data_IF_545295700255
#
_entry.id   IF_545295700255
#
_cell.length_a   1.000
_cell.length_b   1.000
_cell.length_c   1.000
_cell.angle_alpha   90.00
_cell.angle_beta   90.00
_cell.angle_gamma   90.00
#
_symmetry.space_group_name_H-M   'P 1'
#
loop_
_entity.id
_entity.type
_entity.pdbx_description
1 polymer ?
#
# COMPACT_ATOMS: atom_id res chain seq x y z
N UNK A 1 -26.40 39.06 28.58
CA UNK A 1 -27.03 38.00 27.77
C UNK A 1 -25.89 38.31 26.28
N UNK A 2 -26.15 39.38 25.99
CA UNK A 2 -25.34 39.72 24.24
C UNK A 2 -24.52 39.69 24.30
N UNK A 3 -22.54 39.72 24.96
CA UNK A 3 -21.83 39.06 25.04
C UNK A 3 -21.59 37.54 24.42
N UNK A 4 -22.38 37.17 25.32
CA UNK A 4 -22.05 35.17 25.19
C UNK A 4 -23.00 34.97 23.69
N UNK A 5 -23.94 35.89 23.33
CA UNK A 5 -24.53 35.59 21.82
C UNK A 5 -23.05 36.01 21.04
N UNK A 6 -22.27 37.20 20.99
CA UNK A 6 -21.49 37.48 20.09
C UNK A 6 -19.91 36.19 20.17
N UNK A 7 -19.94 35.87 21.00
CA UNK A 7 -18.91 35.27 21.56
C UNK A 7 -18.87 33.88 20.77
N UNK A 8 -20.18 32.99 21.18
CA UNK A 8 -20.72 32.03 20.30
C UNK A 8 -20.89 32.12 18.51
N UNK A 9 -21.30 32.84 18.34
CA UNK A 9 -21.06 33.18 16.64
C UNK A 9 -20.08 33.29 16.31
N UNK A 10 -19.13 34.10 16.63
CA UNK A 10 -17.56 34.24 16.32
C UNK A 10 -17.35 33.00 16.41
N UNK A 11 -17.06 32.27 17.31
CA UNK A 11 -16.52 31.19 17.37
C UNK A 11 -17.04 30.44 16.32
N UNK A 12 -18.29 30.23 16.29
CA UNK A 12 -18.81 29.16 14.88
C UNK A 12 -18.50 29.57 13.29
N UNK A 13 -18.63 30.69 13.48
CA UNK A 13 -17.85 31.49 12.35
C UNK A 13 -16.15 31.41 12.36
N UNK A 14 -15.60 31.24 13.03
CA UNK A 14 -14.35 30.75 12.80
C UNK A 14 -14.10 29.58 12.47
N UNK A 15 -14.61 28.87 13.29
CA UNK A 15 -14.73 27.09 12.98
C UNK A 15 -15.00 27.03 11.04
N UNK A 16 -16.28 27.45 11.03
CA UNK A 16 -16.61 27.45 9.77
C UNK A 16 -15.66 27.52 8.74
N UNK A 17 -14.87 28.78 9.08
CA UNK A 17 -13.76 29.22 7.89
C UNK A 17 -12.85 28.78 7.78
N UNK A 18 -12.32 27.52 9.32
CA UNK A 18 -11.09 27.23 9.19
C UNK A 18 -11.47 25.77 8.40
N UNK A 19 -12.59 25.20 8.65
CA UNK A 19 -13.25 23.88 8.00
C UNK A 19 -13.66 24.01 6.22
N UNK A 20 -13.61 25.07 5.74
CA UNK A 20 -14.10 25.73 4.54
C UNK A 20 -11.82 25.66 3.67
N UNK A 21 -11.78 26.19 4.65
CA UNK A 21 -10.06 27.24 3.94
C UNK A 21 -9.34 26.23 4.09
N UNK A 22 -8.97 25.16 5.08
CA UNK A 22 -7.86 24.59 5.59
C UNK A 22 -8.06 23.07 5.24
N UNK A 23 -9.24 22.76 5.88
CA UNK A 23 -9.61 21.04 4.97
C UNK A 23 -8.50 20.90 3.45
N UNK A 24 -9.46 21.77 1.91
CA UNK A 24 -8.97 21.54 0.95
C UNK A 24 -7.58 21.60 0.96
N UNK A 25 -6.09 22.33 1.78
CA UNK A 25 -5.17 22.28 2.13
C UNK A 25 -4.45 21.19 2.67
N UNK A 26 -4.90 20.74 3.61
CA UNK A 26 -4.58 19.12 3.70
C UNK A 26 -4.65 17.82 3.18
N UNK A 27 -5.66 18.12 1.86
CA UNK A 27 -5.77 16.93 1.30
C UNK A 27 -5.21 16.81 -0.02
N UNK A 28 -4.20 17.27 -0.37
CA UNK A 28 -3.28 17.27 -1.50
C UNK A 28 -3.55 15.83 -2.75
N UNK A 29 -4.15 15.05 -1.92
CA UNK A 29 -4.58 13.86 -2.38
C UNK A 29 -5.89 13.78 -3.39
N UNK A 30 -6.75 14.51 -2.63
CA UNK A 30 -8.06 14.36 -3.59
C UNK A 30 -7.90 15.75 -4.70
N UNK A 31 -7.33 16.19 -4.38
CA UNK A 31 -6.76 17.60 -5.29
C UNK A 31 -6.34 17.44 -6.98
N UNK A 32 -5.93 16.13 -6.46
CA UNK A 32 -5.21 15.45 -8.00
C UNK A 32 -6.49 15.02 -8.92
N UNK A 33 -7.51 14.67 -8.60
CA UNK A 33 -8.20 13.93 -9.56
C UNK A 33 -9.50 14.50 -9.73
N UNK A 34 -9.65 15.91 -8.99
CA UNK A 34 -10.80 16.88 -9.12
C UNK A 34 -10.82 18.31 -10.03
N UNK A 35 -9.57 18.49 -10.24
CA UNK A 35 -9.27 19.60 -11.71
C UNK A 35 -8.87 18.72 -13.04
N UNK A 36 -9.98 18.99 -14.04
CA UNK A 36 -10.34 18.60 -15.24
C UNK A 36 -9.30 18.90 -16.40
N UNK A 37 -8.06 19.10 -16.12
CA UNK A 37 -7.18 19.33 -16.37
C UNK A 37 -5.84 18.07 -16.60
N UNK A 38 -5.64 17.13 -15.95
CA UNK A 38 -4.94 15.93 -15.36
C UNK A 38 -5.74 14.79 -15.39
N UNK A 39 -5.69 13.64 -16.53
CA UNK A 39 -6.17 12.37 -16.24
C UNK A 39 -6.01 11.86 -15.14
N UNK A 40 -7.06 11.01 -14.58
CA UNK A 40 -6.81 10.56 -12.81
C UNK A 40 -7.45 9.58 -12.77
N UNK A 41 -7.35 8.49 -12.38
CA UNK A 41 -8.06 7.43 -12.48
C UNK A 41 -8.13 6.46 -10.85
N UNK A 42 -9.24 6.86 -10.33
CA UNK A 42 -9.25 6.22 -8.73
C UNK A 42 -9.53 4.66 -8.52
N UNK A 43 -8.83 3.84 -8.30
CA UNK A 43 -8.85 2.58 -8.01
C UNK A 43 -9.14 2.13 -6.81
N UNK A 44 -10.13 1.38 -6.13
CA UNK A 44 -10.71 0.71 -5.00
C UNK A 44 -10.32 -0.35 -5.25
N UNK A 45 -9.26 -0.56 -4.03
CA UNK A 45 -8.78 -2.20 -4.04
C UNK A 45 -9.41 -2.64 -2.21
N UNK A 46 -10.23 -3.49 -2.21
CA UNK A 46 -10.56 -4.09 -0.37
C UNK A 46 -9.24 -5.19 -0.55
N UNK A 47 -8.83 -5.12 0.30
CA UNK A 47 -8.03 -6.40 0.98
C UNK A 47 -8.48 -7.24 2.39
N UNK A 48 -8.50 -8.77 1.83
CA UNK A 48 -8.80 -9.79 2.88
C UNK A 48 -7.66 -10.35 3.38
N UNK A 49 -7.74 -11.47 4.07
CA UNK A 49 -6.58 -12.12 4.71
C UNK A 49 -5.73 -12.87 3.97
N UNK A 50 -6.52 -12.84 2.76
CA UNK A 50 -5.53 -13.70 1.41
C UNK A 50 -5.69 -13.32 0.27
N UNK A 51 -6.09 -12.10 -0.05
CA UNK A 51 -6.30 -11.18 -1.38
C UNK A 51 -6.59 -9.91 -1.35
N UNK A 52 -6.81 -9.25 -2.90
CA UNK A 52 -7.53 -8.27 -3.28
C UNK A 52 -8.50 -8.39 -3.70
N UNK A 53 -9.61 -7.52 -3.40
CA UNK A 53 -10.74 -7.39 -4.27
C UNK A 53 -12.20 -8.40 -3.67
N UNK A 54 -11.47 -9.34 -3.98
CA UNK A 54 -12.39 -10.69 -2.93
C UNK A 54 -10.85 -11.92 -2.82
N UNK A 55 -11.13 -12.84 -2.18
CA UNK A 55 -10.20 -13.94 -1.84
C UNK A 55 -9.78 -14.91 -3.48
N UNK A 56 -9.01 -15.25 -3.52
CA UNK A 56 -8.44 -15.65 -4.43
C UNK A 56 -8.27 -14.87 -6.02
N UNK A 57 -9.09 -13.48 -6.05
CA UNK A 57 -8.91 -12.54 -7.33
C UNK A 57 -7.74 -11.57 -7.46
N UNK A 58 -6.94 -11.49 -8.48
CA UNK A 58 -5.98 -11.23 -9.04
C UNK A 58 -6.13 -10.18 -9.73
N UNK A 59 -6.14 -9.06 -9.52
CA UNK A 59 -6.98 -7.50 -9.88
C UNK A 59 -5.76 -6.98 -11.37
N UNK A 60 -6.71 -6.78 -12.77
CA UNK A 60 -5.89 -6.56 -13.73
C UNK A 60 -6.17 -5.03 -13.71
N UNK A 61 -5.68 -4.11 -14.44
CA UNK A 61 -5.80 -2.68 -14.43
C UNK A 61 -5.27 -2.35 -15.89
N UNK A 62 -5.82 -1.52 -16.77
CA UNK A 62 -5.56 -1.19 -18.09
C UNK A 62 -5.54 0.74 -18.02
N UNK A 63 -4.29 1.68 -17.75
CA UNK A 63 -4.19 2.63 -17.31
C UNK A 63 -3.49 3.78 -18.94
N UNK A 64 -3.52 4.65 -18.74
CA UNK A 64 -2.65 5.82 -20.12
C UNK A 64 -1.16 6.04 -19.25
N UNK A 65 -0.34 5.75 -19.83
CA UNK A 65 1.01 6.30 -19.06
C UNK A 65 0.71 8.11 -18.66
N UNK A 66 1.36 8.33 -17.69
CA UNK A 66 0.94 9.99 -17.67
C UNK A 66 -0.09 10.33 -16.75
N UNK A 67 -0.87 9.09 -16.75
CA UNK A 67 -2.08 9.33 -15.40
C UNK A 67 -1.68 9.30 -13.96
N UNK A 68 -2.17 10.20 -13.09
CA UNK A 68 -2.30 9.98 -11.92
C UNK A 68 -3.30 8.63 -11.39
N UNK A 69 -2.93 7.80 -10.83
CA UNK A 69 -3.33 6.76 -10.25
C UNK A 69 -3.47 7.19 -8.87
N UNK A 70 -4.54 7.16 -8.25
CA UNK A 70 -5.30 7.60 -7.09
C UNK A 70 -5.71 6.24 -6.42
N UNK A 71 -4.58 4.95 -5.66
CA UNK A 71 -5.57 3.91 -4.80
C UNK A 71 -6.06 4.32 -3.69
N UNK A 72 -7.28 3.86 -3.20
CA UNK A 72 -7.93 3.95 -1.81
C UNK A 72 -8.10 2.22 -1.73
N UNK A 73 -7.35 1.83 -0.24
CA UNK A 73 -7.14 0.37 -0.04
C UNK A 73 -7.57 0.39 1.13
N UNK A 74 -8.44 -0.73 1.20
CA UNK A 74 -9.56 -0.43 2.71
C UNK A 74 -9.06 -2.37 3.02
N UNK A 75 -9.04 -2.24 4.41
CA UNK A 75 -8.68 -3.70 4.69
C UNK A 75 -9.98 -4.19 5.51
N UNK A 76 -10.10 -5.00 5.20
CA UNK A 76 -11.28 -6.04 5.95
C UNK A 76 -10.99 -7.34 6.31
N UNK A 77 -9.72 -7.67 6.25
CA UNK A 77 -9.14 -8.64 7.13
C UNK A 77 -8.38 -8.46 8.45
N UNK A 78 -8.38 -9.43 8.84
CA UNK A 78 -7.66 -9.34 10.24
C UNK A 78 -5.62 -9.39 10.10
N UNK A 79 -5.33 -9.64 9.05
CA UNK A 79 -4.04 -9.08 8.82
C UNK A 79 -3.45 -7.84 8.87
N UNK A 80 -2.62 -7.40 8.57
CA UNK A 80 -1.81 -6.00 7.96
C UNK A 80 -1.61 -6.04 6.63
N UNK A 81 -1.84 -5.43 6.14
CA UNK A 81 -1.21 -5.42 3.97
C UNK A 81 -0.54 -4.70 3.44
N UNK A 82 -0.12 -4.59 2.52
CA UNK A 82 0.83 -3.75 1.80
C UNK A 82 0.53 -3.77 0.51
N UNK A 83 0.55 -2.29 -0.37
CA UNK A 83 0.82 -2.78 -1.43
C UNK A 83 2.21 -2.13 -2.06
N UNK A 84 3.04 -2.86 -2.69
CA UNK A 84 4.10 -2.74 -3.15
C UNK A 84 4.24 -2.93 -5.07
N UNK A 85 4.52 -1.96 -5.41
CA UNK A 85 4.46 -1.75 -7.06
C UNK A 85 6.11 -2.06 -8.10
N UNK A 86 6.28 -2.76 -8.31
CA UNK A 86 6.99 -3.55 -9.00
C UNK A 86 7.48 -3.19 -10.36
N UNK A 87 8.12 -2.94 -11.08
CA UNK A 87 8.44 -2.79 -12.72
C UNK A 87 8.94 -4.03 -13.23
N UNK A 88 9.31 -5.12 -12.53
CA UNK A 88 8.99 -6.67 -12.91
C UNK A 88 8.39 -7.72 -12.96
N UNK A 89 8.57 -9.04 -13.47
CA UNK A 89 7.07 -9.73 -13.47
C UNK A 89 7.01 -10.46 -12.05
N UNK A 90 6.10 -10.95 -12.24
CA UNK A 90 5.37 -11.73 -10.72
C UNK A 90 6.81 -12.84 -10.17
N UNK A 91 7.07 -13.33 -11.03
CA UNK A 91 8.13 -14.90 -10.60
C UNK A 91 9.35 -14.37 -10.04
N UNK A 92 9.99 -13.70 -10.97
CA UNK A 92 11.26 -13.26 -10.29
C UNK A 92 11.01 -12.42 -8.76
N UNK A 93 10.27 -11.75 -8.65
CA UNK A 93 9.69 -10.75 -7.23
C UNK A 93 9.30 -11.98 -6.12
N UNK A 94 8.26 -12.81 -6.20
CA UNK A 94 8.56 -13.56 -5.35
C UNK A 94 8.93 -14.35 -5.16
N UNK A 95 10.00 -14.66 -5.92
CA UNK A 95 11.28 -15.76 -6.42
C UNK A 95 12.01 -15.23 -5.00
N UNK A 96 12.62 -13.48 -5.26
CA UNK A 96 13.64 -12.59 -3.91
C UNK A 96 12.77 -12.73 -2.93
N UNK A 97 11.70 -12.04 -2.91
CA UNK A 97 10.96 -12.39 -1.55
C UNK A 97 11.14 -13.59 -0.70
N UNK A 98 10.67 -14.73 -1.17
CA UNK A 98 10.80 -15.83 -1.00
C UNK A 98 12.25 -16.62 -0.14
N UNK A 99 13.46 -16.03 -1.01
CA UNK A 99 14.77 -16.07 -0.84
C UNK A 99 15.26 -14.74 0.71
N UNK A 100 14.45 -14.17 0.51
CA UNK A 100 14.83 -12.90 2.05
C UNK A 100 14.46 -13.99 2.90
N UNK A 101 13.17 -14.58 3.15
CA UNK A 101 12.42 -14.83 4.14
C UNK A 101 12.67 -16.29 4.88
N UNK A 102 13.88 -17.17 3.56
CA UNK A 102 13.94 -18.47 4.12
C UNK A 102 15.73 -18.16 4.45
N UNK A 103 16.25 -17.06 3.87
CA UNK A 103 17.48 -16.08 4.66
C UNK A 103 17.28 -15.88 6.02
N UNK A 104 16.33 -15.36 5.82
CA UNK A 104 16.01 -14.70 7.79
C UNK A 104 15.54 -16.00 8.26
N UNK A 105 14.99 -17.01 7.72
CA UNK A 105 14.80 -18.04 9.09
C UNK A 105 16.00 -18.80 8.86
N UNK A 106 16.64 -18.97 8.26
CA UNK A 106 18.25 -19.92 8.25
C UNK A 106 19.40 -19.23 9.57
N UNK A 107 18.87 -18.06 9.44
CA UNK A 107 19.57 -16.78 10.47
C UNK A 107 18.67 -16.74 12.09
N UNK A 108 17.92 -17.68 12.42
CA UNK A 108 17.30 -17.40 13.18
C UNK A 108 16.61 -19.63 13.46
N UNK A 109 17.35 -20.25 13.31
CA UNK A 109 16.92 -21.70 13.34
C UNK A 109 15.90 -21.89 14.47
N UNK A 110 15.57 -21.39 15.66
CA UNK A 110 14.56 -21.72 16.49
C UNK A 110 12.98 -21.08 16.03
N UNK A 111 13.07 -20.23 14.74
CA UNK A 111 11.99 -18.84 14.97
C UNK A 111 10.32 -19.81 14.81
N UNK A 112 10.54 -21.38 14.63
CA UNK A 112 9.27 -21.88 14.45
C UNK A 112 8.55 -21.77 15.92
N UNK A 113 9.78 -21.99 16.89
CA UNK A 113 9.16 -22.30 18.30
C UNK A 113 9.79 -21.45 19.10
N UNK A 114 10.25 -20.32 19.26
CA UNK A 114 10.41 -19.45 19.73
C UNK A 114 10.10 -18.21 19.58
N UNK A 115 9.91 -17.37 20.46
CA UNK A 115 8.99 -15.94 20.03
C UNK A 115 9.51 -14.51 19.51
N UNK A 116 11.14 -14.98 20.20
CA UNK A 116 12.06 -14.10 20.42
C UNK A 116 12.61 -13.94 18.75
N UNK A 117 13.13 -15.55 18.72
CA UNK A 117 13.46 -15.90 17.41
C UNK A 117 12.82 -15.42 15.84
N UNK A 118 11.58 -15.95 16.59
CA UNK A 118 10.08 -15.29 15.50
C UNK A 118 10.96 -13.81 15.35
N UNK A 119 10.17 -12.79 15.64
CA UNK A 119 10.59 -11.62 16.61
C UNK A 119 12.20 -11.39 15.27
N UNK A 120 13.12 -11.48 15.14
CA UNK A 120 14.02 -11.40 14.75
C UNK A 120 14.14 -12.09 13.45
N UNK A 121 13.44 -13.12 13.23
CA UNK A 121 13.23 -13.27 11.50
C UNK A 121 12.00 -12.64 10.93
N UNK A 122 11.46 -11.98 11.28
CA UNK A 122 10.88 -10.57 11.00
C UNK A 122 11.77 -9.53 10.33
N UNK A 123 12.14 -9.36 11.18
CA UNK A 123 13.04 -8.04 11.35
C UNK A 123 14.01 -7.81 10.17
N UNK A 124 14.89 -9.29 10.26
CA UNK A 124 15.60 -10.13 9.36
C UNK A 124 15.22 -10.20 7.59
N UNK A 125 13.78 -10.36 8.14
CA UNK A 125 13.11 -10.56 6.42
C UNK A 125 12.87 -9.30 5.85
N UNK A 126 12.37 -8.08 6.59
CA UNK A 126 12.24 -6.41 6.23
C UNK A 126 13.62 -6.43 6.20
N UNK A 127 14.73 -6.49 6.33
CA UNK A 127 16.08 -5.67 6.01
C UNK A 127 16.40 -6.57 4.75
N UNK A 128 16.55 -7.77 4.59
CA UNK A 128 17.25 -8.56 3.36
C UNK A 128 15.75 -7.90 1.97
N UNK A 129 14.70 -8.39 2.18
CA UNK A 129 13.40 -7.55 1.54
C UNK A 129 13.47 -6.10 0.90
N UNK A 130 13.89 -5.11 1.87
CA UNK A 130 13.87 -3.75 1.36
C UNK A 130 15.33 -3.53 0.79
N UNK A 131 16.54 -4.60 1.21
CA UNK A 131 17.78 -4.31 -0.03
C UNK A 131 17.86 -4.46 -1.09
N UNK A 132 16.68 -5.70 -1.34
CA UNK A 132 16.39 -6.19 -3.21
C UNK A 132 15.75 -5.22 -3.69
N UNK A 133 14.51 -4.86 -2.87
CA UNK A 133 12.80 -4.71 -3.45
C UNK A 133 13.15 -3.22 -4.19
N UNK A 134 13.80 -2.42 -2.79
CA UNK A 134 14.34 -0.68 -3.69
C UNK A 134 14.88 -1.12 -4.72
N UNK A 135 15.54 -2.02 -6.08
CA UNK A 135 15.95 -1.63 -6.86
C UNK A 135 14.87 -1.88 -7.87
N UNK A 136 13.58 -2.29 -7.63
CA UNK A 136 12.31 -2.91 -8.46
C UNK A 136 11.42 -2.45 -8.46
N UNK A 137 11.23 -1.98 -7.05
CA UNK A 137 10.28 -0.90 -6.39
C UNK A 137 9.91 -0.15 -7.51
N UNK A 138 8.85 0.50 -8.31
CA UNK A 138 8.53 1.88 -8.65
C UNK A 138 8.53 3.18 -7.74
N UNK A 139 9.46 4.43 -7.86
CA UNK A 139 9.69 5.19 -8.10
C UNK A 139 10.77 5.06 -6.52
N UNK A 140 11.16 4.43 -6.30
CA UNK A 140 12.73 4.21 -5.38
C UNK A 140 13.92 4.18 -6.00
N UNK A 141 14.90 5.40 -5.08
CA UNK A 141 14.90 5.64 -3.80
C UNK A 141 14.05 6.62 -3.27
N UNK A 142 13.52 7.90 -3.86
CA UNK A 142 13.29 8.68 -3.55
C UNK A 142 11.28 8.87 -3.33
N UNK A 143 10.35 7.90 -3.81
CA UNK A 143 9.41 7.83 -3.13
C UNK A 143 8.87 6.53 -4.10
N UNK A 144 9.45 5.42 -3.21
CA UNK A 144 8.91 4.00 -3.23
C UNK A 144 7.50 3.91 -3.14
N UNK A 145 6.44 3.12 -3.85
CA UNK A 145 5.39 3.38 -4.19
C UNK A 145 4.89 1.96 -2.92
N UNK A 146 4.87 2.40 -2.00
CA UNK A 146 4.68 1.18 -0.47
C UNK A 146 3.89 2.02 0.33
N UNK A 147 3.29 1.07 0.33
CA UNK A 147 1.74 1.85 1.81
C UNK A 147 1.39 0.11 2.01
N UNK A 148 1.28 0.39 3.31
CA UNK A 148 0.58 0.01 4.47
C UNK A 148 -0.58 -0.06 4.92
N UNK A 149 -1.55 -0.76 5.21
CA UNK A 149 -3.17 -0.58 5.69
C UNK A 149 -3.26 -1.58 6.84
N UNK A 150 -3.41 -1.21 7.88
CA UNK A 150 -3.74 -2.21 9.02
C UNK A 150 -4.92 -2.77 9.06
N UNK A 151 -5.51 -3.81 9.70
CA UNK A 151 -6.63 -3.90 9.93
C UNK A 151 -7.86 -3.46 10.06
N UNK A 152 -8.75 -3.25 9.60
CA UNK A 152 -10.01 -2.30 9.78
C UNK A 152 -9.76 -0.97 9.14
N UNK A 153 -8.55 -1.00 8.42
CA UNK A 153 -8.42 0.36 8.45
C UNK A 153 -8.32 0.74 6.57
N UNK A 154 -7.85 1.87 6.13
CA UNK A 154 -8.10 3.03 4.85
C UNK A 154 -6.47 3.28 4.45
N UNK A 155 -6.07 3.00 3.63
CA UNK A 155 -5.07 3.59 3.26
C UNK A 155 -5.06 4.49 1.93
N UNK A 156 -5.07 6.04 1.67
CA UNK A 156 -5.47 6.64 0.36
C UNK A 156 -4.06 7.14 0.17
N UNK A 157 -3.17 6.80 -1.33
CA UNK A 157 -2.30 7.31 -1.77
C UNK A 157 -2.29 7.56 -3.02
N UNK A 158 -1.41 8.22 -4.20
CA UNK A 158 -1.34 8.45 -5.40
C UNK A 158 -0.17 8.06 -5.90
N UNK A 159 0.09 7.54 -7.42
CA UNK A 159 1.63 7.77 -8.01
C UNK A 159 1.57 8.15 -9.44
N UNK A 160 2.38 8.31 -10.06
CA UNK A 160 2.37 8.45 -11.78
C UNK A 160 3.31 7.72 -12.76
N UNK A 161 3.08 6.55 -13.13
CA UNK A 161 3.75 5.70 -14.16
C UNK A 161 3.52 6.40 -15.39
N UNK A 162 4.98 7.06 -16.22
CA UNK A 162 5.34 7.49 -17.23
C UNK A 162 5.93 6.30 -18.52
N UNK A 163 6.57 5.43 -17.92
CA UNK A 163 7.14 4.27 -18.88
C UNK A 163 5.84 3.48 -19.34
N UNK A 164 5.65 3.55 -20.79
CA UNK A 164 4.03 2.47 -20.85
C UNK A 164 4.81 0.86 -20.27
N UNK A 165 4.04 -0.02 -19.74
CA UNK A 165 4.39 -1.66 -19.97
C UNK A 165 3.68 -2.20 -18.72
N UNK A 166 3.62 -3.09 -18.48
CA UNK A 166 2.82 -3.93 -17.45
C UNK A 166 3.77 -3.86 -16.23
N UNK A 167 3.49 -3.31 -15.26
CA UNK A 167 3.88 -3.30 -13.54
C UNK A 167 3.06 -4.65 -12.84
N UNK A 168 3.70 -4.90 -11.97
CA UNK A 168 2.81 -6.04 -10.81
C UNK A 168 3.10 -5.25 -9.17
N UNK A 169 1.60 -5.70 -9.16
CA UNK A 169 1.65 -4.85 -7.39
C UNK A 169 1.50 -6.53 -6.91
N UNK A 170 2.02 -6.44 -5.68
CA UNK A 170 1.58 -7.58 -4.44
C UNK A 170 1.70 -7.13 -2.98
N UNK A 171 1.37 -7.91 -1.98
CA UNK A 171 1.75 -7.29 -0.54
C UNK A 171 2.84 -8.96 -0.47
N UNK A 172 3.94 -8.18 0.25
CA UNK A 172 5.14 -9.07 0.85
C UNK A 172 5.23 -9.53 2.33
N UNK A 173 4.05 -9.27 3.19
CA UNK A 173 3.99 -9.53 4.56
C UNK A 173 3.70 -10.60 4.67
N UNK A 174 4.68 -11.06 5.82
CA UNK A 174 3.94 -12.58 6.37
C UNK A 174 3.23 -12.90 6.84
N UNK A 175 2.66 -14.02 6.50
CA UNK A 175 1.55 -14.62 7.38
C UNK A 175 2.76 -15.77 8.43
N UNK A 176 2.18 -15.58 9.96
CA UNK A 176 2.67 -16.24 10.86
C UNK A 176 1.85 -16.93 11.25
N UNK A 177 1.04 -17.56 11.14
CA UNK A 177 -0.41 -18.06 11.24
C UNK A 177 -0.14 -19.33 11.39
N UNK A 178 0.63 -19.70 10.53
CA UNK A 178 0.78 -21.12 10.33
C UNK A 178 2.35 -21.64 9.85
N UNK A 179 2.65 -22.54 10.23
CA UNK A 179 4.32 -23.19 9.78
C UNK A 179 4.05 -24.01 8.61
N UNK A 180 4.37 -23.76 7.34
CA UNK A 180 5.61 -22.76 7.15
C UNK A 180 5.38 -21.84 7.28
N UNK A 181 5.68 -20.38 7.47
CA UNK A 181 5.63 -18.97 6.81
C UNK A 181 5.59 -18.75 5.31
N UNK A 182 4.50 -17.88 5.42
CA UNK A 182 4.45 -17.74 3.46
C UNK A 182 3.96 -16.21 3.65
N UNK A 183 4.33 -15.91 2.45
CA UNK A 183 4.08 -14.64 1.79
C UNK A 183 2.85 -14.28 1.34
N UNK A 184 2.16 -13.47 1.82
CA UNK A 184 0.59 -13.30 1.36
C UNK A 184 0.72 -12.82 -0.53
N UNK A 185 1.82 -12.97 -1.21
CA UNK A 185 1.86 -12.84 -2.66
C UNK A 185 1.76 -14.28 -3.14
N UNK A 186 2.37 -15.59 -2.43
CA UNK A 186 2.28 -16.78 -2.84
C UNK A 186 0.85 -17.09 -2.25
N UNK A 187 0.04 -16.88 -1.37
CA UNK A 187 -1.11 -17.22 -0.97
C UNK A 187 -2.04 -16.40 -2.13
N UNK A 188 -2.13 -15.59 -3.08
CA UNK A 188 -2.82 -15.12 -3.97
C UNK A 188 -2.38 -13.72 -3.83
N UNK A 189 -1.96 -12.84 -3.06
CA UNK A 189 -2.11 -11.16 -2.95
C UNK A 189 -0.96 -10.81 -3.99
N UNK A 190 -1.70 -10.52 -5.16
CA UNK A 190 -1.50 -10.09 -6.56
C UNK A 190 -2.33 -9.34 -7.26
N UNK A 191 -1.41 -8.45 -8.22
CA UNK A 191 -2.18 -8.16 -9.33
C UNK A 191 -1.21 -7.16 -10.28
N UNK A 192 -2.20 -6.86 -11.64
CA UNK A 192 -0.98 -5.84 -12.55
C UNK A 192 -1.83 -4.24 -13.28
N UNK A 193 -1.04 -3.59 -12.74
CA UNK A 193 -1.37 -2.48 -13.50
C UNK A 193 -0.80 -2.30 -15.01
N UNK A 194 -1.09 -2.35 -16.46
CA UNK A 194 -0.36 -2.28 -17.63
C UNK A 194 -0.89 -0.87 -18.11
N UNK A 195 0.23 0.11 -18.37
CA UNK A 195 0.42 1.52 -18.95
C UNK A 195 0.36 1.67 -20.18
N UNK A 196 -0.48 2.06 -21.08
CA UNK A 196 -0.30 2.21 -22.33
C UNK A 196 0.16 3.42 -23.12
N UNK A 197 0.84 3.71 -23.77
CA UNK A 197 0.60 4.60 -24.56
C UNK A 197 -0.14 5.75 -25.27
#
# INVERSE_FOLDING_TARGET
MWIVIAIVIAVAVTAAVMDLAILPLLQPAQSGCVNAQTSCVKIHVTTFDVGYDQPGFNPSYTIKAGTIVLIEMNNSGAMAHEFLLFSGGRTPILNSAKAALALAQANNPNWATNSDAANATLDNYTEYHDSWSNLSRVGCPDSCVDHDVDPDGTSLFWFVVNTPGTYFFACHQVDTTSIPWKIHQDKGMWGTITFTS
#
